data_IF_785158919200
#
_entry.id   IF_785158919200
#
_cell.length_a   1.000
_cell.length_b   1.000
_cell.length_c   1.000
_cell.angle_alpha   90.00
_cell.angle_beta   90.00
_cell.angle_gamma   90.00
#
_symmetry.space_group_name_H-M   'P 1'
#
loop_
_entity.id
_entity.type
_entity.pdbx_description
1 polymer ?
#
# COMPACT_ATOMS: atom_id res chain seq x y z
N UNK A 1 8.46 21.29 -3.21
CA UNK A 1 9.75 21.16 -2.90
C UNK A 1 10.79 21.86 -2.68
N UNK A 2 11.53 21.41 -1.57
CA UNK A 2 12.72 22.13 -0.95
C UNK A 2 12.56 22.72 0.11
N UNK A 3 11.12 22.66 0.61
CA UNK A 3 10.80 23.90 2.04
C UNK A 3 11.42 22.45 3.31
N UNK A 4 11.32 23.80 3.98
CA UNK A 4 11.62 23.27 5.44
C UNK A 4 10.77 22.34 6.16
N UNK A 5 11.04 21.59 6.94
CA UNK A 5 9.89 20.72 7.64
C UNK A 5 9.27 21.73 8.61
N UNK A 6 8.02 21.54 8.75
CA UNK A 6 6.91 21.99 9.69
C UNK A 6 7.00 21.59 10.76
N UNK A 7 6.37 21.99 12.05
CA UNK A 7 6.39 22.20 13.59
C UNK A 7 5.39 20.66 13.56
N UNK A 8 4.46 20.69 11.87
CA UNK A 8 3.46 19.72 11.87
C UNK A 8 3.80 18.40 11.41
N UNK A 9 4.00 17.27 12.04
CA UNK A 9 4.86 15.86 12.36
C UNK A 9 3.76 15.41 10.67
N UNK A 10 2.84 15.30 10.65
CA UNK A 10 1.62 14.46 9.90
C UNK A 10 1.88 15.07 8.65
N UNK A 11 2.31 16.59 8.90
CA UNK A 11 2.26 17.09 7.57
C UNK A 11 3.40 16.63 6.67
N UNK A 12 4.59 16.77 7.36
CA UNK A 12 5.58 16.27 6.95
C UNK A 12 5.83 14.92 6.77
N UNK A 13 5.50 13.61 7.21
CA UNK A 13 5.54 12.42 6.90
C UNK A 13 4.28 12.70 5.79
N UNK A 14 3.27 13.41 5.18
CA UNK A 14 3.02 12.83 4.12
C UNK A 14 3.73 13.68 2.70
N UNK A 15 4.66 14.85 3.61
CA UNK A 15 5.59 15.10 2.01
C UNK A 15 6.75 14.36 2.18
N UNK A 16 7.24 13.59 2.81
CA UNK A 16 8.26 13.00 2.73
C UNK A 16 7.65 11.35 2.24
N UNK A 17 6.75 10.81 2.81
CA UNK A 17 6.10 9.90 2.25
C UNK A 17 5.83 9.91 0.70
N UNK A 18 4.83 10.82 0.20
CA UNK A 18 4.71 11.13 -0.90
C UNK A 18 5.73 11.18 -1.95
N UNK A 19 6.97 12.08 -1.72
CA UNK A 19 8.57 12.27 -2.11
C UNK A 19 9.76 10.81 -2.16
N UNK A 20 9.42 10.03 -1.38
CA UNK A 20 10.02 8.60 -1.45
C UNK A 20 9.05 7.85 -2.16
N UNK A 21 8.44 8.11 -2.21
CA UNK A 21 6.86 6.92 -3.41
C UNK A 21 7.26 7.63 -4.86
N UNK A 22 7.26 8.92 -5.14
CA UNK A 22 7.67 9.43 -6.36
C UNK A 22 9.12 9.01 -6.99
N UNK A 23 10.13 9.30 -5.36
CA UNK A 23 11.55 8.36 -5.83
C UNK A 23 11.74 7.25 -6.26
N UNK A 24 10.83 6.10 -5.42
CA UNK A 24 11.06 4.53 -5.90
C UNK A 24 10.66 4.67 -7.99
N UNK A 25 9.14 5.07 -7.72
CA UNK A 25 8.61 4.93 -9.02
C UNK A 25 9.34 5.79 -10.36
N UNK A 26 9.99 6.35 -10.18
CA UNK A 26 11.21 7.38 -10.69
C UNK A 26 12.51 6.23 -11.28
N UNK A 27 13.00 5.70 -9.61
CA UNK A 27 14.20 4.96 -10.00
C UNK A 27 14.26 3.72 -10.74
N UNK A 28 12.53 3.19 -10.64
CA UNK A 28 12.69 1.65 -11.34
C UNK A 28 12.07 1.58 -12.24
N UNK A 29 11.20 2.48 -12.81
CA UNK A 29 10.76 2.79 -14.32
C UNK A 29 10.58 3.83 -14.75
N UNK A 30 11.24 5.04 -14.59
CA UNK A 30 11.45 6.02 -15.20
C UNK A 30 10.03 6.77 -14.91
N UNK A 31 9.30 6.37 -14.03
CA UNK A 31 7.52 7.15 -14.24
C UNK A 31 8.10 8.90 -13.83
N UNK A 32 7.31 9.55 -14.30
CA UNK A 32 7.40 10.77 -13.62
C UNK A 32 5.46 11.29 -13.08
N UNK A 33 5.89 10.78 -11.81
CA UNK A 33 4.50 11.07 -11.14
C UNK A 33 3.37 9.98 -11.17
N UNK A 34 1.94 10.42 -11.17
CA UNK A 34 1.05 9.24 -11.53
C UNK A 34 0.69 9.16 -12.49
N UNK A 35 0.66 10.23 -12.91
CA UNK A 35 0.26 10.93 -14.74
C UNK A 35 1.48 10.66 -15.52
N UNK A 36 2.31 10.18 -15.00
CA UNK A 36 4.07 9.69 -16.05
C UNK A 36 3.75 11.73 -16.67
N UNK A 37 3.76 12.57 -16.12
CA UNK A 37 3.52 13.98 -16.84
C UNK A 37 4.23 14.75 -15.94
N UNK A 38 4.44 14.77 -14.84
CA UNK A 38 5.20 15.63 -13.93
C UNK A 38 3.52 15.91 -12.90
N UNK A 39 2.66 15.61 -12.64
CA UNK A 39 1.40 16.08 -11.57
C UNK A 39 1.90 16.45 -10.21
N UNK A 40 1.61 17.44 -10.14
CA UNK A 40 1.96 17.61 -8.32
C UNK A 40 1.06 16.97 -7.91
N UNK A 41 1.91 16.21 -6.64
CA UNK A 41 1.64 15.25 -5.69
C UNK A 41 0.76 15.86 -4.50
N UNK A 42 -0.36 15.82 -4.27
CA UNK A 42 -1.41 16.81 -3.50
C UNK A 42 -1.61 15.79 -2.00
N UNK A 43 -1.29 16.52 -1.07
CA UNK A 43 -2.08 15.36 0.44
C UNK A 43 -2.63 16.29 1.29
N UNK A 44 -3.92 15.88 2.27
CA UNK A 44 -4.24 17.07 2.86
C UNK A 44 -4.45 15.61 4.26
N UNK A 45 -3.48 16.26 5.06
CA UNK A 45 -3.56 15.65 6.49
C UNK A 45 -4.87 16.13 7.13
N UNK A 46 -5.22 15.84 8.93
CA UNK A 46 -6.36 15.94 9.64
C UNK A 46 -7.55 16.03 9.02
N UNK A 47 -7.79 14.77 8.54
CA UNK A 47 -9.43 14.46 7.61
C UNK A 47 -10.01 14.12 8.68
N UNK A 48 -11.32 14.91 9.02
CA UNK A 48 -12.09 14.32 10.25
C UNK A 48 -11.65 13.78 11.76
N UNK A 49 -12.42 13.68 11.93
CA UNK A 49 -12.03 13.04 13.82
C UNK A 49 -12.23 11.83 14.22
N UNK A 50 -10.92 11.52 14.88
CA UNK A 50 -11.21 9.93 14.78
C UNK A 50 -11.32 8.85 13.23
N UNK A 51 -10.47 9.58 12.35
CA UNK A 51 -10.67 9.13 11.20
C UNK A 51 -9.56 8.15 11.24
N UNK A 52 -9.51 6.86 11.27
CA UNK A 52 -8.18 5.80 11.06
C UNK A 52 -8.90 5.07 9.14
N UNK A 53 -8.65 6.02 8.49
CA UNK A 53 -8.22 6.02 7.16
C UNK A 53 -7.79 6.54 6.13
N UNK A 54 -7.04 6.29 5.21
CA UNK A 54 -6.73 7.17 3.93
C UNK A 54 -7.48 6.43 2.77
N UNK A 55 -7.50 7.56 1.88
CA UNK A 55 -7.70 7.17 0.58
C UNK A 55 -7.27 8.72 -0.75
N UNK A 56 -7.23 7.55 -1.91
CA UNK A 56 -7.09 8.81 -2.92
C UNK A 56 -8.74 9.40 -3.64
N UNK A 57 -8.25 10.30 -3.50
CA UNK A 57 -10.50 11.24 -4.33
C UNK A 57 -10.40 11.16 -5.55
N UNK A 58 -9.22 10.91 -6.46
CA UNK A 58 -9.33 11.05 -7.80
C UNK A 58 -8.51 12.87 -8.02
N UNK A 59 -7.89 13.19 -6.82
CA UNK A 59 -7.21 14.32 -7.36
C UNK A 59 -6.03 14.40 -6.18
N UNK A 60 -6.22 14.14 -4.93
CA UNK A 60 -5.14 14.01 -4.41
C UNK A 60 -5.45 13.10 -2.83
N UNK A 61 -4.28 12.43 -2.24
CA UNK A 61 -4.43 11.76 -0.72
C UNK A 61 -4.86 12.45 0.05
N UNK A 62 -5.82 11.63 0.88
CA UNK A 62 -6.41 12.29 2.20
C UNK A 62 -5.83 11.47 3.32
N UNK A 63 -5.86 11.69 4.50
CA UNK A 63 -5.38 11.07 5.72
C UNK A 63 -5.71 11.69 6.85
N UNK A 64 -6.20 10.65 7.59
CA UNK A 64 -7.65 10.99 8.90
C UNK A 64 -5.53 10.91 9.59
N UNK A 65 -6.39 11.76 11.42
CA UNK A 65 -5.59 10.87 12.12
C UNK A 65 -5.55 10.07 12.91
N UNK A 66 -6.14 9.00 12.54
CA UNK A 66 -6.50 7.67 13.20
C UNK A 66 -7.46 7.98 14.17
N UNK A 67 -7.22 7.15 15.46
CA UNK A 67 -7.99 6.67 16.91
C UNK A 67 -6.97 6.61 17.71
N UNK A 68 -5.41 7.55 18.34
CA UNK A 68 -5.01 6.62 18.72
C UNK A 68 -5.17 5.65 20.20
N UNK A 69 -6.18 6.32 20.81
CA UNK A 69 -7.10 5.62 21.81
C UNK A 69 -7.48 4.05 21.67
N UNK A 70 -7.84 3.66 20.36
CA UNK A 70 -8.08 2.54 19.61
C UNK A 70 -6.78 1.86 19.18
N UNK A 71 -5.34 2.44 19.26
CA UNK A 71 -4.61 1.80 18.56
C UNK A 71 -4.06 2.43 17.20
N UNK A 72 -4.94 3.46 16.25
CA UNK A 72 -4.87 3.74 14.80
C UNK A 72 -3.78 5.03 14.83
N UNK A 73 -2.64 4.83 14.51
CA UNK A 73 -1.66 6.40 14.93
C UNK A 73 -2.67 6.97 13.25
N UNK A 74 -2.05 8.19 13.40
CA UNK A 74 -1.95 9.10 11.81
C UNK A 74 -1.60 8.32 10.90
N UNK A 75 -2.73 8.23 9.48
CA UNK A 75 -2.46 7.50 8.29
C UNK A 75 -1.03 8.05 7.50
N UNK A 76 -0.98 9.23 7.52
CA UNK A 76 0.41 10.12 6.61
C UNK A 76 1.35 9.54 7.03
N UNK A 77 1.68 8.63 8.54
CA UNK A 77 2.84 7.97 9.26
C UNK A 77 3.63 6.99 8.53
N UNK A 78 2.66 6.25 8.34
CA UNK A 78 2.42 4.71 7.25
C UNK A 78 3.44 5.13 6.00
N UNK A 79 4.41 4.83 5.33
CA UNK A 79 5.08 5.17 4.23
C UNK A 79 4.30 3.90 2.93
N UNK A 80 4.20 2.72 3.73
CA UNK A 80 3.43 1.96 2.43
C UNK A 80 1.43 2.31 2.46
N UNK A 81 1.35 3.05 3.12
CA UNK A 81 -0.28 3.55 3.03
C UNK A 81 -0.04 4.87 2.60
N UNK A 82 0.84 5.43 2.33
CA UNK A 82 0.74 6.65 1.12
C UNK A 82 1.66 6.02 0.61
N UNK A 83 2.24 5.19 0.09
CA UNK A 83 2.57 4.39 -1.59
C UNK A 83 1.33 3.59 -2.24
N UNK A 84 0.45 3.11 -1.07
CA UNK A 84 -0.73 2.45 -1.35
C UNK A 84 -1.69 3.44 -2.20
N UNK A 85 -1.90 4.34 -1.48
CA UNK A 85 -3.06 5.44 -1.72
C UNK A 85 -2.56 6.27 -3.16
N UNK A 86 -1.14 6.60 -3.57
CA UNK A 86 -0.32 6.84 -4.95
C UNK A 86 -0.78 6.11 -5.92
N UNK A 87 -0.79 5.00 -5.60
CA UNK A 87 -0.89 3.80 -6.41
C UNK A 87 -2.38 3.63 -6.60
N UNK A 88 -2.88 4.44 -6.40
CA UNK A 88 -4.26 4.02 -6.60
C UNK A 88 -4.69 5.17 -7.79
N UNK A 89 -3.96 6.04 -7.55
CA UNK A 89 -3.56 7.10 -8.89
C UNK A 89 -2.49 6.56 -10.03
N UNK A 90 -1.92 5.96 -9.75
CA UNK A 90 -0.94 5.37 -11.07
C UNK A 90 -1.95 4.39 -11.33
N UNK A 91 -2.70 3.42 -11.13
CA UNK A 91 -3.66 2.41 -11.56
C UNK A 91 -5.09 2.87 -12.50
N UNK A 92 -5.56 4.50 -12.30
CA UNK A 92 -6.55 4.86 -12.22
C UNK A 92 -5.81 6.09 -13.91
N UNK A 93 -4.73 5.77 -13.83
CA UNK A 93 -4.01 6.65 -15.22
C UNK A 93 -3.41 5.87 -16.21
N UNK A 94 -3.10 4.36 -15.75
CA UNK A 94 -2.63 2.93 -16.51
C UNK A 94 -4.03 2.46 -16.71
N UNK A 95 -3.58 1.27 -15.95
CA UNK A 95 -4.84 0.05 -16.24
C UNK A 95 -5.84 0.29 -15.96
N UNK A 96 -6.15 1.49 -15.40
CA UNK A 96 -7.93 1.71 -15.03
C UNK A 96 -8.94 1.01 -14.67
N UNK A 97 -7.83 -0.04 -13.72
CA UNK A 97 -9.16 -1.32 -13.16
C UNK A 97 -10.21 -1.08 -12.22
N UNK A 98 -10.92 -0.88 -12.81
CA UNK A 98 -12.37 -0.76 -12.06
C UNK A 98 -12.76 -1.33 -10.44
N UNK A 99 -12.90 -0.35 -9.53
CA UNK A 99 -12.77 -0.22 -8.24
C UNK A 99 -13.98 -1.33 -8.08
N UNK A 100 -14.22 -2.53 -8.12
CA UNK A 100 -15.04 -3.11 -7.73
C UNK A 100 -15.24 -4.45 -8.17
N UNK A 101 -15.35 -5.47 -7.88
CA UNK A 101 -15.62 -6.86 -8.01
C UNK A 101 -14.11 -7.95 -8.07
N UNK A 102 -13.48 -8.63 -9.04
CA UNK A 102 -12.30 -9.04 -8.71
C UNK A 102 -11.26 -8.22 -9.35
N UNK A 103 -11.60 -7.27 -10.40
CA UNK A 103 -10.59 -6.02 -10.69
C UNK A 103 -10.67 -5.11 -9.67
N UNK A 104 -11.54 -4.85 -8.57
CA UNK A 104 -11.60 -3.87 -7.47
C UNK A 104 -10.67 -4.54 -6.66
N UNK A 105 -10.46 -5.70 -6.27
CA UNK A 105 -9.62 -6.78 -6.07
C UNK A 105 -8.05 -6.82 -6.30
N UNK A 106 -7.62 -6.56 -7.55
CA UNK A 106 -6.34 -6.28 -8.31
C UNK A 106 -5.89 -5.02 -7.67
N UNK A 107 -6.68 -4.10 -8.16
CA UNK A 107 -6.56 -2.71 -8.00
C UNK A 107 -5.60 -2.64 -6.67
N UNK A 108 -6.21 -2.93 -5.38
CA UNK A 108 -6.08 -3.06 -4.66
C UNK A 108 -4.69 -3.50 -4.30
N UNK A 109 -4.75 -5.29 -4.37
CA UNK A 109 -3.43 -5.29 -4.66
C UNK A 109 -2.14 -4.81 -5.06
N UNK A 110 -2.17 -4.41 -6.29
CA UNK A 110 -1.50 -3.22 -7.05
C UNK A 110 -0.64 -2.04 -5.63
N UNK A 111 -1.91 -1.87 -4.96
CA UNK A 111 -1.63 -0.62 -4.00
C UNK A 111 -0.54 -1.45 -3.15
N UNK A 112 -1.17 -2.58 -2.73
CA UNK A 112 -0.29 -3.28 -1.68
C UNK A 112 1.03 -3.59 -1.62
N UNK A 113 1.30 -3.88 -3.23
CA UNK A 113 2.51 -4.34 -3.54
C UNK A 113 3.48 -3.02 -4.17
N UNK A 114 2.75 -1.97 -4.20
CA UNK A 114 3.61 -0.93 -4.59
C UNK A 114 4.00 -0.16 -3.01
N UNK A 115 2.94 -0.36 -2.44
CA UNK A 115 3.31 -0.12 -1.00
C UNK A 115 4.31 -0.83 -0.38
N UNK A 116 4.49 -1.87 -0.05
CA UNK A 116 5.51 -3.13 0.30
C UNK A 116 6.79 -2.67 -0.46
N UNK A 117 6.42 -2.52 -1.69
CA UNK A 117 7.89 -2.07 -2.31
C UNK A 117 8.56 -0.68 -2.19
N UNK A 118 7.89 0.47 -2.28
CA UNK A 118 8.03 1.38 -2.19
C UNK A 118 8.69 1.49 -0.20
N UNK A 119 8.38 1.10 0.95
CA UNK A 119 8.67 0.78 2.17
C UNK A 119 10.40 0.14 2.16
N UNK A 120 10.39 -1.16 1.24
CA UNK A 120 11.62 -1.76 0.67
C UNK A 120 12.60 -0.81 0.76
N UNK A 121 12.16 0.06 -1.00
CA UNK A 121 12.88 0.94 -1.39
C UNK A 121 13.40 1.98 -0.02
N UNK A 122 12.54 2.72 1.01
CA UNK A 122 13.02 3.56 2.02
C UNK A 122 14.60 2.62 2.41
N UNK A 123 13.90 1.56 3.23
CA UNK A 123 14.77 0.74 4.10
C UNK A 123 15.66 0.69 3.51
N UNK A 124 16.44 0.06 2.26
CA UNK A 124 17.28 0.69 1.35
C UNK A 124 18.08 1.50 1.47
N UNK A 125 17.40 2.46 2.01
CA UNK A 125 18.04 4.06 2.01
C UNK A 125 17.72 4.93 0.86
N UNK A 126 16.72 4.59 0.10
CA UNK A 126 17.07 5.04 -1.32
C UNK A 126 18.10 5.38 -2.42
N UNK A 127 18.93 4.31 -2.03
CA UNK A 127 19.98 3.88 -3.40
C UNK A 127 19.63 3.12 -4.20
N UNK A 128 18.46 2.44 -4.73
CA UNK A 128 18.19 2.03 -5.46
C UNK A 128 17.97 0.47 -5.39
N UNK A 129 18.82 -0.28 -4.24
CA UNK A 129 18.75 -1.43 -2.91
C UNK A 129 17.30 -1.64 -2.50
N UNK A 130 16.54 -2.70 -2.63
CA UNK A 130 15.83 -3.03 -1.60
C UNK A 130 15.86 -3.76 -0.48
N UNK A 131 15.67 -3.25 0.62
CA UNK A 131 16.01 -3.85 1.84
C UNK A 131 14.51 -4.61 2.48
N UNK A 132 14.68 -5.63 2.78
CA UNK A 132 13.31 -6.72 2.80
C UNK A 132 13.47 -7.32 4.32
N UNK A 133 12.34 -6.80 4.34
CA UNK A 133 12.15 -7.22 6.17
C UNK A 133 10.97 -8.26 6.25
N UNK A 134 10.68 -8.78 7.54
CA UNK A 134 9.23 -9.58 8.29
C UNK A 134 7.73 -8.12 7.79
N UNK A 135 8.43 -7.01 8.20
CA UNK A 135 7.66 -6.04 8.06
C UNK A 135 6.68 -5.56 6.67
N UNK A 136 8.16 -5.67 5.50
CA UNK A 136 7.70 -5.17 4.30
C UNK A 136 6.53 -6.42 3.67
N UNK A 137 6.09 -7.29 4.65
CA UNK A 137 4.97 -8.50 4.24
C UNK A 137 3.37 -8.07 4.54
N UNK A 138 3.68 -7.07 5.60
CA UNK A 138 2.81 -6.15 6.30
C UNK A 138 1.79 -4.97 5.97
N UNK A 139 0.78 -4.22 6.06
CA UNK A 139 0.31 -3.23 5.54
C UNK A 139 -0.43 -2.72 6.51
N UNK A 140 0.35 -1.55 6.72
CA UNK A 140 0.12 -0.26 7.90
C UNK A 140 0.38 -1.00 9.10
N UNK A 141 1.53 -1.56 9.19
CA UNK A 141 2.10 -2.48 10.57
C UNK A 141 2.58 -0.70 11.28
N UNK A 142 3.03 -0.02 11.38
CA UNK A 142 3.54 1.17 11.81
C UNK A 142 2.23 2.10 12.12
N UNK A 143 1.13 1.93 11.51
CA UNK A 143 -0.21 2.87 11.94
C UNK A 143 -1.28 2.32 12.82
N UNK A 144 -0.85 1.05 13.22
CA UNK A 144 -2.18 -0.30 13.37
C UNK A 144 -1.36 -1.42 13.88
N UNK A 145 -1.21 -1.76 15.23
CA UNK A 145 -1.28 -3.41 15.71
C UNK A 145 -2.28 -4.08 16.10
N UNK A 146 -2.43 -5.19 15.38
CA UNK A 146 -1.75 -6.08 14.35
C UNK A 146 -2.30 -5.21 13.50
N UNK A 147 -1.41 -5.27 11.96
CA UNK A 147 -1.33 -4.76 11.07
C UNK A 147 -2.81 -5.12 10.23
N UNK A 148 -2.97 -4.05 9.36
CA UNK A 148 -3.74 -4.19 8.08
C UNK A 148 -4.72 -5.10 7.65
N UNK A 149 -3.29 -6.11 6.79
CA UNK A 149 -3.07 -7.10 5.95
C UNK A 149 -1.96 -7.07 6.16
N UNK A 150 -1.69 -8.86 5.41
CA UNK A 150 -0.55 -10.04 5.54
C UNK A 150 -0.27 -10.24 4.22
N UNK A 151 0.39 -9.90 3.16
CA UNK A 151 0.89 -10.63 1.75
C UNK A 151 1.04 -11.66 2.27
N UNK A 152 2.08 -12.22 3.00
CA UNK A 152 2.42 -13.65 3.35
C UNK A 152 1.71 -15.19 3.68
N UNK A 153 1.07 -14.66 4.75
CA UNK A 153 -0.15 -15.25 4.96
C UNK A 153 -1.79 -14.40 5.01
N UNK A 154 -2.29 -13.84 4.00
CA UNK A 154 -3.43 -12.86 4.17
C UNK A 154 -4.50 -13.12 5.12
N UNK A 155 -5.01 -14.77 4.97
CA UNK A 155 -6.04 -15.03 6.11
C UNK A 155 -5.55 -15.04 7.69
N UNK A 156 -4.42 -14.16 7.90
CA UNK A 156 -3.77 -14.20 9.10
C UNK A 156 -4.76 -13.12 9.95
N UNK A 157 -5.46 -12.47 9.22
CA UNK A 157 -6.19 -10.99 9.40
C UNK A 157 -7.91 -11.60 9.57
N UNK A 158 -8.30 -12.72 9.33
CA UNK A 158 -9.46 -13.22 9.76
C UNK A 158 -10.33 -13.26 8.47
N UNK A 159 -9.93 -12.16 7.58
CA UNK A 159 -11.16 -11.86 6.36
C UNK A 159 -10.32 -12.03 5.16
N UNK A 160 -9.27 -11.60 4.93
CA UNK A 160 -8.63 -11.83 3.85
C UNK A 160 -8.65 -12.67 2.94
N UNK A 161 -8.84 -13.42 1.24
CA UNK A 161 -8.92 -14.45 1.04
C UNK A 161 -7.50 -14.52 0.43
N UNK A 162 -7.08 -15.43 0.55
CA UNK A 162 -5.72 -16.04 0.15
C UNK A 162 -5.41 -17.34 -1.23
N UNK A 163 -6.75 -17.57 -1.54
CA UNK A 163 -7.41 -18.29 -2.32
C UNK A 163 -8.31 -18.09 -3.40
N UNK A 164 -8.26 -18.38 -4.45
CA UNK A 164 -9.37 -17.95 -5.26
C UNK A 164 -10.65 -19.09 -5.33
N UNK A 165 -11.71 -18.63 -5.15
CA UNK A 165 -12.95 -19.04 -4.83
C UNK A 165 -14.37 -18.47 -5.57
N UNK A 166 -15.09 -19.40 -6.10
CA UNK A 166 -16.34 -18.92 -6.91
C UNK A 166 -16.59 -17.76 -5.90
N UNK A 167 -17.57 -16.58 -6.72
CA UNK A 167 -17.68 -15.77 -5.96
C UNK A 167 -17.08 -14.60 -5.16
N UNK A 168 -15.42 -14.76 -5.62
CA UNK A 168 -14.80 -13.82 -4.90
C UNK A 168 -15.18 -12.31 -4.97
N UNK A 169 -15.35 -12.00 -6.44
CA UNK A 169 -15.60 -11.26 -6.49
C UNK A 169 -16.98 -10.27 -6.02
N UNK A 170 -17.56 -11.01 -4.97
CA UNK A 170 -18.42 -10.27 -4.51
C UNK A 170 -17.89 -10.10 -2.49
N UNK A 171 -16.85 -10.49 -2.52
CA UNK A 171 -16.04 -9.92 -1.03
C UNK A 171 -15.45 -9.00 -1.17
N UNK A 172 -15.43 -7.40 0.02
CA UNK A 172 -14.73 -6.51 -0.46
C UNK A 172 -13.05 -6.61 -0.65
N UNK A 173 -13.78 -5.65 -1.96
CA UNK A 173 -12.32 -5.16 -2.67
C UNK A 173 -10.52 -5.21 -1.62
N UNK A 174 -10.79 -4.98 -0.38
CA UNK A 174 -9.30 -4.90 0.34
C UNK A 174 -9.08 -6.24 0.71
N UNK A 175 -10.28 -7.16 0.88
CA UNK A 175 -9.90 -8.55 1.58
C UNK A 175 -9.85 -9.72 -0.20
N UNK A 176 -10.47 -9.52 -1.10
CA UNK A 176 -10.03 -10.18 -2.03
C UNK A 176 -8.47 -10.11 -2.79
N UNK A 177 -7.69 -8.89 -2.43
CA UNK A 177 -6.80 -8.14 -2.79
C UNK A 177 -5.54 -9.40 -2.21
N UNK A 178 -6.02 -10.13 -1.12
CA UNK A 178 -5.36 -10.84 -0.47
C UNK A 178 -4.63 -11.97 -1.19
N UNK A 179 -5.60 -12.64 -2.48
CA UNK A 179 -4.88 -13.41 -3.21
C UNK A 179 -3.71 -13.69 -4.26
N UNK A 180 -4.30 -11.65 -4.65
CA UNK A 180 -2.65 -11.64 -5.46
C UNK A 180 -1.34 -10.80 -4.76
N UNK A 181 -1.98 -10.82 -3.66
CA UNK A 181 -0.71 -10.31 -2.74
C UNK A 181 0.28 -11.32 -2.14
N UNK A 182 -0.30 -12.53 -1.89
CA UNK A 182 0.10 -13.77 -1.98
C UNK A 182 0.84 -14.20 -2.57
N UNK A 183 0.27 -14.12 -4.10
CA UNK A 183 0.85 -14.21 -5.55
C UNK A 183 2.30 -13.83 -5.55
N UNK A 184 1.82 -12.35 -5.07
CA UNK A 184 3.49 -11.86 -5.85
C UNK A 184 4.59 -12.01 -4.30
N UNK A 185 3.64 -12.00 -3.06
CA UNK A 185 4.72 -12.85 -1.99
C UNK A 185 5.41 -14.15 -2.61
N UNK A 186 4.83 -14.95 -2.64
CA UNK A 186 5.79 -16.13 -3.51
C UNK A 186 6.60 -16.28 -4.76
N UNK A 187 6.28 -15.36 -5.75
CA UNK A 187 6.70 -14.87 -6.68
C UNK A 187 8.31 -14.07 -6.34
N UNK A 188 8.06 -13.70 -5.04
CA UNK A 188 9.58 -12.40 -4.86
C UNK A 188 10.27 -13.69 -3.99
N UNK A 189 9.56 -14.38 -3.08
CA UNK A 189 10.24 -15.03 -1.53
C UNK A 189 10.66 -16.87 -2.07
N UNK A 190 9.50 -17.37 -3.19
CA UNK A 190 9.44 -18.71 -3.29
C UNK A 190 8.70 -19.32 -2.44
N UNK A 191 8.58 -20.51 -2.51
CA UNK A 191 7.93 -21.54 -1.09
C UNK A 191 6.31 -22.00 -1.89
N UNK A 192 5.80 -22.26 -0.85
CA UNK A 192 4.27 -22.76 -0.92
C UNK A 192 3.22 -21.85 -0.40
N UNK A 193 2.00 -22.34 -0.67
CA UNK A 193 0.99 -21.49 0.15
C UNK A 193 1.04 -22.16 1.50
N UNK A 194 1.00 -20.61 2.46
CA UNK A 194 1.52 -20.72 3.57
C UNK A 194 0.19 -21.75 4.84
N UNK A 195 -1.10 -21.84 3.97
CA UNK A 195 -2.14 -23.11 4.94
C UNK A 195 -2.54 -24.34 3.71
N UNK A 196 -1.31 -24.19 3.12
CA UNK A 196 -1.15 -25.43 2.26
C UNK A 196 -2.55 -25.84 1.32
N UNK A 197 -3.38 -24.80 0.58
CA UNK A 197 -4.50 -24.93 -0.44
C UNK A 197 -4.10 -24.77 -1.98
N UNK A 198 -2.72 -24.62 -1.86
CA UNK A 198 -1.65 -25.60 -3.19
C UNK A 198 -0.84 -25.87 -2.62
N UNK A 199 -0.38 -26.80 -3.59
CA UNK A 199 0.90 -27.79 -3.63
C UNK A 199 1.90 -27.26 -5.12
N UNK A 200 1.75 -26.51 -5.49
CA UNK A 200 2.98 -25.74 -6.52
C UNK A 200 3.59 -24.70 -4.61
N UNK A 201 4.94 -24.97 -5.54
CA UNK A 201 6.21 -24.99 -5.16
C UNK A 201 7.04 -23.77 -5.67
N UNK A 202 7.29 -22.47 -5.98
CA UNK A 202 7.42 -21.23 -6.27
C UNK A 202 9.07 -21.22 -5.87
N UNK A 203 9.95 -21.55 -6.56
CA UNK A 203 11.37 -21.42 -6.54
C UNK A 203 12.06 -20.21 -7.64
#
# INVERSE_FOLDING_TARGET
EGQAATTDVDVNAAYDGSGATYEAYKAFWNRDSYNNAGAALISSVHYSTNYCNAYWNGTQMVYGDGNVSQGCQPLARGQDVTAHELTHAVTENESGLIYSGESGGLNEAMSDIFGAFTEAYVDGGKTGTLTVSADTWKIGEDILAPALRYMNDPAADGASKDFYVAGVGNVDVHYSSGIANLAFYLLSQGGTHPRGKSAINVT
#
